data_IF_138906583408
#
_entry.id   IF_138906583408
#
_cell.length_a   1.000
_cell.length_b   1.000
_cell.length_c   1.000
_cell.angle_alpha   90.00
_cell.angle_beta   90.00
_cell.angle_gamma   90.00
#
_symmetry.space_group_name_H-M   'P 1'
#
loop_
_entity.id
_entity.type
_entity.pdbx_description
1 polymer ?
#
# COMPACT_ATOMS: atom_id res chain seq x y z
N UNK A 1 -1.83 14.86 -15.64
CA UNK A 1 -1.55 13.52 -15.09
C UNK A 1 -0.01 12.87 -15.81
N UNK A 2 -0.17 12.60 -17.40
CA UNK A 2 0.96 12.27 -18.15
C UNK A 2 2.59 13.17 -17.98
N UNK A 3 1.83 14.45 -18.22
CA UNK A 3 2.66 15.65 -17.66
C UNK A 3 4.02 15.76 -16.88
N UNK A 4 2.48 15.56 -15.68
CA UNK A 4 2.47 15.62 -13.90
C UNK A 4 3.85 14.25 -13.57
N UNK A 5 3.72 13.07 -14.13
CA UNK A 5 3.93 11.45 -14.38
C UNK A 5 5.79 11.96 -14.69
N UNK A 6 5.70 12.30 -16.50
CA UNK A 6 7.31 13.11 -16.64
C UNK A 6 7.93 13.78 -15.90
N UNK A 7 7.30 14.62 -15.00
CA UNK A 7 7.69 16.33 -14.59
C UNK A 7 8.43 15.41 -12.92
N UNK A 8 8.07 14.32 -12.79
CA UNK A 8 8.45 13.64 -11.76
C UNK A 8 9.26 12.31 -11.73
N UNK A 9 9.31 12.29 -13.03
CA UNK A 9 10.57 11.31 -13.56
C UNK A 9 10.15 10.03 -13.82
N UNK A 10 8.71 9.38 -13.13
CA UNK A 10 8.12 8.29 -13.01
C UNK A 10 7.88 7.68 -14.40
N UNK A 11 7.78 8.57 -15.61
CA UNK A 11 8.03 7.90 -16.82
C UNK A 11 8.39 8.79 -17.70
N UNK A 12 8.83 8.37 -19.19
CA UNK A 12 9.48 8.57 -20.17
C UNK A 12 8.98 8.45 -21.51
N UNK A 13 9.06 9.36 -22.54
CA UNK A 13 8.55 8.65 -24.02
C UNK A 13 9.14 7.12 -24.17
N UNK A 14 8.04 6.61 -25.08
CA UNK A 14 8.71 5.24 -25.19
C UNK A 14 8.45 4.87 -26.89
N UNK A 15 9.19 4.09 -27.76
CA UNK A 15 8.79 3.63 -28.94
C UNK A 15 8.33 2.19 -28.70
N UNK A 16 8.25 1.86 -27.57
CA UNK A 16 8.61 0.11 -27.06
C UNK A 16 7.08 -0.49 -27.91
N UNK A 17 7.17 -1.85 -28.53
CA UNK A 17 6.57 -2.37 -29.15
C UNK A 17 5.99 -3.19 -28.18
N UNK A 18 5.69 -3.30 -26.52
CA UNK A 18 4.96 -2.87 -25.84
C UNK A 18 3.55 -2.19 -25.31
N UNK A 19 2.11 -2.19 -25.21
CA UNK A 19 1.11 -1.45 -25.09
C UNK A 19 0.26 -2.02 -23.87
N UNK A 20 0.06 -1.43 -22.98
CA UNK A 20 -1.18 -1.68 -21.92
C UNK A 20 -1.71 -0.86 -22.05
N UNK A 21 -3.11 -0.54 -21.78
CA UNK A 21 -4.18 -0.15 -21.78
C UNK A 21 -4.14 1.24 -20.52
N UNK A 22 -4.03 2.51 -20.56
CA UNK A 22 -4.22 3.39 -19.44
C UNK A 22 -6.03 3.89 -19.33
N UNK A 23 -6.62 3.96 -17.80
CA UNK A 23 -7.04 4.67 -18.12
C UNK A 23 -7.15 5.67 -16.48
N UNK A 24 -8.26 6.40 -16.19
CA UNK A 24 -8.53 7.48 -14.99
C UNK A 24 -9.49 6.55 -14.03
N UNK A 25 -9.68 6.35 -13.09
CA UNK A 25 -11.19 6.37 -11.99
C UNK A 25 -10.90 7.58 -11.17
N UNK A 26 -11.87 8.48 -11.05
CA UNK A 26 -12.03 9.29 -9.75
C UNK A 26 -11.92 8.57 -8.51
N UNK A 27 -11.66 8.93 -7.48
CA UNK A 27 -11.49 8.39 -5.96
C UNK A 27 -12.56 9.08 -5.13
N UNK A 28 -13.49 7.90 -4.50
CA UNK A 28 -14.35 8.10 -4.12
C UNK A 28 -14.33 9.65 -3.08
N UNK A 29 -15.06 10.42 -2.94
CA UNK A 29 -15.04 11.40 -2.32
C UNK A 29 -14.35 12.08 -2.60
N UNK A 30 -13.17 11.98 -3.25
CA UNK A 30 -12.07 13.16 -3.96
C UNK A 30 -11.86 13.76 -5.41
N UNK A 31 -11.71 15.02 -5.51
CA UNK A 31 -11.27 15.37 -6.84
C UNK A 31 -10.10 14.77 -7.32
N UNK A 32 -9.13 13.67 -7.51
CA UNK A 32 -8.35 12.90 -7.55
C UNK A 32 -8.39 11.68 -8.80
N UNK A 33 -7.73 12.04 -9.32
CA UNK A 33 -7.83 11.03 -10.64
C UNK A 33 -6.03 10.31 -10.95
N UNK A 34 -6.12 9.22 -10.32
CA UNK A 34 -5.17 8.66 -10.53
C UNK A 34 -5.24 8.01 -12.15
N UNK A 35 -3.69 7.98 -12.98
CA UNK A 35 -3.62 7.22 -13.77
C UNK A 35 -3.17 5.78 -13.16
N UNK A 36 -3.78 4.59 -14.03
CA UNK A 36 -3.95 3.25 -13.88
C UNK A 36 -3.69 2.39 -15.16
N UNK A 37 -3.45 1.84 -14.88
CA UNK A 37 -2.77 0.80 -16.13
C UNK A 37 -3.08 -0.37 -15.98
N UNK A 38 -3.67 -1.36 -17.31
CA UNK A 38 -4.38 -2.38 -16.91
C UNK A 38 -3.17 -3.63 -17.55
N UNK A 39 -2.54 -3.68 -16.04
CA UNK A 39 -1.52 -4.71 -16.48
C UNK A 39 -1.39 -6.46 -15.99
N UNK A 40 -2.92 -7.18 -16.62
CA UNK A 40 -3.45 -8.29 -16.47
C UNK A 40 -2.43 -9.44 -17.31
N UNK A 41 -2.22 -8.47 -18.43
CA UNK A 41 -1.80 -9.48 -19.19
C UNK A 41 -0.32 -9.64 -19.30
N UNK A 42 0.25 -8.52 -18.18
CA UNK A 42 2.08 -8.85 -17.33
C UNK A 42 2.16 -9.42 -16.77
N UNK A 43 0.98 -9.62 -15.78
CA UNK A 43 0.95 -10.08 -14.36
C UNK A 43 0.76 -11.77 -14.79
N UNK A 44 0.20 -12.06 -15.75
CA UNK A 44 -0.20 -13.53 -16.47
C UNK A 44 1.60 -13.74 -16.53
N UNK A 45 2.21 -13.49 -17.45
CA UNK A 45 3.55 -13.92 -18.28
C UNK A 45 4.80 -13.44 -16.98
N UNK A 46 4.71 -12.50 -15.80
CA UNK A 46 6.00 -11.98 -15.08
C UNK A 46 5.40 -13.43 -14.20
N UNK A 47 6.66 -13.44 -13.30
CA UNK A 47 7.03 -14.81 -12.21
C UNK A 47 6.77 -14.41 -10.81
N UNK A 48 6.00 -15.31 -10.30
CA UNK A 48 5.87 -14.94 -8.88
C UNK A 48 6.48 -14.85 -7.87
N UNK A 49 6.55 -13.59 -6.94
CA UNK A 49 7.10 -13.64 -6.37
C UNK A 49 6.52 -14.40 -4.92
N UNK A 50 5.67 -14.53 -4.89
CA UNK A 50 4.70 -14.81 -3.46
C UNK A 50 4.82 -13.57 -2.31
N UNK A 51 4.10 -13.65 -1.67
CA UNK A 51 3.48 -13.12 -0.32
C UNK A 51 4.92 -13.14 0.65
N UNK A 52 5.55 -11.93 1.00
CA UNK A 52 6.95 -11.88 1.54
C UNK A 52 6.34 -11.90 3.00
N UNK A 53 5.16 -11.07 3.55
CA UNK A 53 4.68 -11.10 4.72
C UNK A 53 3.37 -11.78 4.82
N UNK A 54 2.86 -13.32 5.14
CA UNK A 54 1.82 -13.81 5.60
C UNK A 54 0.64 -13.25 5.74
N UNK A 55 0.63 -12.31 6.28
CA UNK A 55 -0.15 -11.44 6.66
C UNK A 55 0.31 -10.11 7.31
N UNK A 56 -1.23 -9.26 7.50
CA UNK A 56 -0.83 -8.10 8.60
C UNK A 56 -0.45 -7.91 9.63
N UNK A 57 0.45 -7.38 10.33
CA UNK A 57 0.91 -7.13 11.77
C UNK A 57 -0.27 -6.71 13.04
N UNK A 58 -0.24 -7.83 13.43
CA UNK A 58 -1.52 -6.81 15.04
C UNK A 58 -1.27 -6.24 15.41
N UNK A 59 -1.74 -5.10 15.74
CA UNK A 59 -1.72 -3.86 16.37
C UNK A 59 -1.63 -4.66 18.08
N UNK A 60 -2.65 -5.42 18.34
CA UNK A 60 -2.85 -6.25 19.40
C UNK A 60 -1.34 -6.60 20.48
N UNK A 61 -0.84 -6.70 19.65
CA UNK A 61 0.88 -7.59 19.72
C UNK A 61 1.59 -6.66 20.43
N UNK A 62 1.13 -5.49 20.85
CA UNK A 62 1.96 -4.31 21.31
C UNK A 62 2.11 -3.84 22.18
N UNK A 63 2.80 -3.80 23.23
CA UNK A 63 2.82 -3.42 24.34
C UNK A 63 2.16 -2.46 24.97
N UNK A 64 1.37 -2.66 25.76
CA UNK A 64 0.50 -1.74 26.84
C UNK A 64 1.32 -0.48 27.45
N UNK A 65 0.75 0.79 27.10
CA UNK A 65 1.48 1.72 27.95
C UNK A 65 2.61 2.63 26.86
N UNK A 66 3.21 1.90 26.03
CA UNK A 66 3.85 2.55 25.09
C UNK A 66 3.69 3.69 24.27
N UNK A 67 4.49 4.15 23.83
CA UNK A 67 4.13 5.49 23.29
C UNK A 67 4.03 4.85 21.44
N UNK A 68 3.43 5.93 20.74
CA UNK A 68 3.30 5.17 19.54
C UNK A 68 3.43 6.25 18.70
N UNK A 69 4.06 6.31 17.54
CA UNK A 69 3.76 7.21 16.00
C UNK A 69 3.36 5.98 15.23
N UNK A 70 2.67 6.88 14.21
CA UNK A 70 2.57 5.91 12.69
C UNK A 70 2.93 7.34 11.55
N UNK A 71 3.73 6.70 10.44
CA UNK A 71 3.81 7.51 9.30
C UNK A 71 3.54 6.54 7.82
N UNK A 72 3.04 7.71 7.22
CA UNK A 72 3.01 7.18 6.08
C UNK A 72 3.68 7.25 4.87
N UNK A 73 4.84 6.73 4.02
CA UNK A 73 5.19 6.80 3.16
C UNK A 73 5.09 7.17 1.80
N UNK A 74 4.68 8.17 1.28
CA UNK A 74 3.96 8.92 0.04
C UNK A 74 4.78 8.01 -1.19
N UNK A 75 3.40 7.97 -2.08
CA UNK A 75 3.67 6.95 -2.88
C UNK A 75 4.81 6.03 -3.19
N UNK A 76 5.03 5.26 -2.15
CA UNK A 76 6.11 4.40 -2.00
C UNK A 76 6.56 3.57 -3.60
N UNK A 77 5.27 2.93 -4.20
CA UNK A 77 5.71 2.12 -5.59
C UNK A 77 6.70 3.17 -6.27
N UNK A 78 6.20 4.41 -6.52
CA UNK A 78 6.80 5.26 -7.29
C UNK A 78 8.13 6.16 -6.94
N UNK A 79 8.59 5.52 -5.61
CA UNK A 79 9.54 6.30 -5.36
C UNK A 79 10.95 4.47 -5.09
N UNK A 80 10.61 3.58 -5.92
CA UNK A 80 11.75 2.69 -6.31
C UNK A 80 11.30 2.30 -7.70
N UNK A 81 13.02 2.43 -8.07
CA UNK A 81 13.09 2.24 -9.57
C UNK A 81 12.47 1.12 -9.92
N UNK A 82 12.06 0.97 -11.44
CA UNK A 82 12.09 -0.68 -12.19
C UNK A 82 13.85 -0.95 -11.74
N UNK A 83 13.73 -2.44 -12.44
CA UNK A 83 15.34 -2.80 -13.04
C UNK A 83 15.25 -2.19 -14.46
N UNK A 84 16.62 -2.04 -14.89
CA UNK A 84 16.99 -1.41 -16.15
C UNK A 84 16.98 -2.50 -17.17
N UNK A 85 16.43 -3.54 -17.04
CA UNK A 85 16.18 -4.87 -17.69
C UNK A 85 14.85 -4.62 -18.49
N UNK A 86 14.03 -4.20 -17.16
CA UNK A 86 12.20 -4.05 -17.31
C UNK A 86 12.05 -2.52 -17.83
N UNK A 87 13.05 -1.22 -17.42
CA UNK A 87 12.97 0.13 -17.67
C UNK A 87 13.30 0.47 -19.15
N UNK A 88 14.61 0.11 -19.38
CA UNK A 88 15.11 0.31 -20.81
C UNK A 88 15.20 -0.95 -21.71
N UNK A 89 15.87 -1.80 -21.34
CA UNK A 89 16.15 -2.85 -22.37
C UNK A 89 14.91 -3.76 -22.70
N UNK A 90 13.88 -3.49 -21.86
CA UNK A 90 12.86 -4.70 -22.26
C UNK A 90 11.70 -3.72 -21.50
N UNK A 91 11.23 -2.74 -22.29
CA UNK A 91 10.34 -1.68 -22.10
C UNK A 91 8.65 -2.53 -21.86
N UNK A 92 8.56 -3.10 -20.97
CA UNK A 92 6.90 -4.28 -21.13
C UNK A 92 6.17 -2.75 -20.53
N UNK A 93 6.47 -2.34 -19.72
CA UNK A 93 5.21 -1.22 -18.15
C UNK A 93 5.32 0.13 -19.28
N UNK A 94 5.21 -0.31 -21.17
CA UNK A 94 4.74 0.81 -21.89
C UNK A 94 3.13 0.82 -22.06
N UNK A 95 2.75 2.36 -22.06
CA UNK A 95 1.68 2.63 -22.44
C UNK A 95 1.43 4.03 -23.45
N UNK A 96 0.03 3.98 -24.43
CA UNK A 96 -0.11 4.80 -25.50
C UNK A 96 -1.47 6.01 -24.89
N UNK A 97 -1.03 7.00 -25.29
CA UNK A 97 -2.13 7.56 -24.82
C UNK A 97 -3.14 8.65 -25.98
N UNK A 98 -4.35 8.11 -26.07
CA UNK A 98 -5.01 8.42 -26.82
C UNK A 98 -5.49 10.25 -27.16
N UNK A 99 -5.19 10.69 -28.15
CA UNK A 99 -5.65 11.69 -28.63
C UNK A 99 -7.16 12.14 -28.69
N UNK A 100 -7.86 13.47 -28.67
CA UNK A 100 -9.39 13.67 -28.55
C UNK A 100 -9.59 13.57 -30.66
N UNK A 101 -10.45 12.45 -30.63
CA UNK A 101 -11.00 12.62 -31.62
C UNK A 101 -9.72 11.83 -32.84
N UNK A 102 -8.63 11.41 -32.26
CA UNK A 102 -7.57 10.87 -32.99
C UNK A 102 -7.25 11.83 -34.14
N UNK A 103 -7.11 13.35 -33.17
CA UNK A 103 -6.56 14.69 -34.12
C UNK A 103 -4.80 14.67 -34.63
N UNK A 104 -3.60 13.56 -33.27
CA UNK A 104 -2.88 13.29 -33.36
C UNK A 104 -2.30 11.53 -33.63
N UNK A 105 -1.41 11.04 -33.65
CA UNK A 105 -0.59 9.94 -33.32
C UNK A 105 -0.74 9.64 -32.06
N UNK A 106 -0.98 8.75 -31.61
CA UNK A 106 -0.64 8.41 -29.91
C UNK A 106 0.54 8.32 -29.44
N UNK A 107 0.46 9.02 -28.60
CA UNK A 107 2.19 9.45 -27.84
C UNK A 107 2.57 8.13 -26.65
N UNK A 108 2.98 7.37 -26.97
CA UNK A 108 3.94 6.18 -26.31
C UNK A 108 4.54 7.00 -25.04
N UNK A 109 4.50 6.16 -23.95
CA UNK A 109 5.16 6.17 -22.59
C UNK A 109 5.65 4.92 -21.78
N UNK A 110 6.69 4.69 -21.07
CA UNK A 110 7.48 3.92 -20.22
C UNK A 110 7.49 4.11 -18.85
N UNK A 111 6.85 3.32 -18.33
CA UNK A 111 7.41 3.49 -16.67
C UNK A 111 8.65 3.35 -15.90
N UNK A 112 9.50 4.25 -15.06
CA UNK A 112 11.18 4.18 -14.65
C UNK A 112 10.78 3.46 -13.29
N UNK A 113 9.40 3.35 -12.44
CA UNK A 113 9.35 2.95 -10.65
C UNK A 113 7.99 2.10 -10.83
N UNK A 114 8.20 1.44 -10.01
CA UNK A 114 7.32 0.37 -9.59
C UNK A 114 6.09 1.06 -9.80
N UNK A 115 4.93 0.05 -10.26
CA UNK A 115 3.77 0.53 -10.54
C UNK A 115 2.33 -0.30 -9.22
N UNK A 116 1.91 0.60 -9.37
CA UNK A 116 0.52 0.34 -8.87
C UNK A 116 -0.26 -0.74 -9.77
N UNK A 117 -0.41 -2.27 -9.42
CA UNK A 117 -1.28 -2.96 -10.04
C UNK A 117 -0.23 -4.35 -10.35
N UNK A 118 0.98 -4.18 -10.46
CA UNK A 118 1.60 -4.81 -10.82
C UNK A 118 1.82 -5.96 -9.49
N UNK A 119 2.01 -7.01 -10.22
CA UNK A 119 1.89 -8.32 -8.89
C UNK A 119 2.63 -8.44 -8.09
N UNK A 120 3.92 -8.13 -8.20
CA UNK A 120 5.30 -7.86 -7.79
C UNK A 120 5.54 -7.05 -7.34
N UNK A 121 4.63 -5.81 -7.23
CA UNK A 121 4.99 -4.38 -6.62
C UNK A 121 5.17 -4.30 -5.11
N UNK A 122 4.08 -4.72 -4.45
CA UNK A 122 3.83 -4.79 -2.97
C UNK A 122 4.61 -5.83 -2.41
N UNK A 123 5.66 -7.00 -2.83
CA UNK A 123 6.30 -7.61 -2.74
C UNK A 123 8.08 -6.94 -2.84
N UNK A 124 8.39 -5.99 -3.67
CA UNK A 124 9.57 -6.03 -3.75
C UNK A 124 9.27 -4.42 -2.99
N UNK A 125 8.06 -3.48 -2.90
CA UNK A 125 8.51 -2.42 -1.68
C UNK A 125 8.48 -2.66 -0.60
N UNK A 126 7.80 -4.06 0.34
CA UNK A 126 7.84 -4.22 0.97
C UNK A 126 9.38 -4.95 1.93
N UNK A 127 9.68 -5.59 0.44
CA UNK A 127 11.60 -6.23 0.83
C UNK A 127 11.87 -4.44 0.87
N UNK A 128 12.29 -3.88 -0.18
CA UNK A 128 13.14 -2.24 -0.25
C UNK A 128 12.71 -2.14 1.35
N UNK A 129 11.66 -1.53 1.31
CA UNK A 129 11.44 -0.80 3.82
C UNK A 129 12.12 -1.54 3.89
N UNK A 130 11.74 -3.24 4.04
CA UNK A 130 12.29 -3.65 5.44
C UNK A 130 13.81 -3.85 5.46
N UNK A 131 14.01 -3.44 4.25
CA UNK A 131 15.75 -3.75 4.28
C UNK A 131 16.58 -2.37 4.50
N UNK A 132 15.82 -1.21 4.47
CA UNK A 132 15.95 0.00 5.00
C UNK A 132 15.82 0.06 6.95
N UNK A 133 14.61 -0.37 7.08
CA UNK A 133 14.62 -0.53 8.48
C UNK A 133 15.28 -1.77 9.28
N UNK A 134 16.04 -2.95 8.83
CA UNK A 134 16.44 -3.40 9.42
C UNK A 134 17.71 -3.23 9.95
N UNK A 135 18.90 -2.30 9.54
CA UNK A 135 19.51 -1.33 10.63
C UNK A 135 19.29 -0.91 11.54
N UNK A 136 18.11 -0.28 11.74
CA UNK A 136 17.16 0.86 12.51
C UNK A 136 16.59 0.13 13.44
N UNK A 137 15.91 -1.31 13.44
CA UNK A 137 15.57 -2.22 14.51
C UNK A 137 16.28 -2.37 15.42
N UNK A 138 17.73 -3.15 14.54
CA UNK A 138 19.04 -3.02 16.02
C UNK A 138 19.31 -2.32 15.83
N UNK A 139 19.70 -1.08 15.79
CA UNK A 139 19.97 -0.36 16.68
C UNK A 139 18.59 -0.33 17.80
N UNK A 140 17.56 0.26 17.44
CA UNK A 140 16.70 0.84 18.09
C UNK A 140 16.16 -0.75 18.62
N UNK A 141 16.51 -1.48 19.69
CA UNK A 141 16.54 -3.04 20.07
C UNK A 141 15.76 -3.14 21.42
N UNK A 142 14.97 -1.48 22.03
CA UNK A 142 13.92 -1.31 22.63
C UNK A 142 12.71 -1.06 21.91
N UNK A 143 12.71 -0.44 21.24
CA UNK A 143 11.37 -0.55 20.34
C UNK A 143 11.14 -1.52 19.23
N UNK A 144 9.59 -1.40 18.72
CA UNK A 144 8.89 -2.05 17.80
C UNK A 144 8.98 -1.45 16.88
N UNK A 145 9.55 -1.71 15.42
CA UNK A 145 9.41 -0.64 14.23
C UNK A 145 8.20 -2.00 13.33
N UNK A 146 7.03 -1.49 13.25
CA UNK A 146 6.30 -2.63 12.13
C UNK A 146 6.30 -1.71 10.78
N UNK A 147 6.25 -2.35 10.17
CA UNK A 147 5.85 -2.15 8.75
C UNK A 147 5.68 -2.99 7.87
N UNK A 148 4.14 -1.91 6.55
CA UNK A 148 3.41 -2.89 6.20
C UNK A 148 2.99 -2.15 4.62
N UNK A 149 3.31 -2.45 3.71
CA UNK A 149 3.76 -1.49 2.67
C UNK A 149 4.23 -0.06 2.78
N UNK A 150 3.19 0.75 2.54
CA UNK A 150 3.49 2.19 3.11
C UNK A 150 3.34 2.79 4.18
N UNK A 151 2.85 1.84 5.18
CA UNK A 151 2.68 2.39 6.82
C UNK A 151 3.85 1.74 7.42
N UNK A 152 3.97 2.71 8.24
CA UNK A 152 5.22 1.98 9.18
C UNK A 152 4.88 3.14 10.80
N UNK A 153 4.63 1.63 11.71
CA UNK A 153 4.53 2.28 12.97
C UNK A 153 5.85 2.06 13.59
N UNK A 154 6.16 3.09 14.83
CA UNK A 154 6.87 2.93 16.00
C UNK A 154 6.96 2.67 16.90
N UNK A 155 6.97 1.69 18.12
CA UNK A 155 6.54 1.29 19.10
C UNK A 155 7.45 1.57 20.27
N UNK A 156 7.60 2.78 21.69
CA UNK A 156 8.80 2.46 22.38
C UNK A 156 8.24 2.44 24.33
N UNK A 157 9.25 2.18 24.82
CA UNK A 157 8.57 1.94 26.16
C UNK A 157 8.60 3.51 26.85
N UNK A 158 9.28 5.00 25.86
CA UNK A 158 8.48 5.94 26.38
C UNK A 158 8.80 7.31 25.22
N UNK A 159 8.43 8.60 25.94
CA UNK A 159 8.25 9.68 24.36
C UNK A 159 9.71 9.80 24.17
N UNK A 160 10.91 9.97 24.64
CA UNK A 160 11.92 10.40 24.28
C UNK A 160 12.69 9.36 23.28
N UNK A 161 12.70 7.78 23.82
CA UNK A 161 12.96 6.91 23.01
C UNK A 161 12.45 6.80 21.89
N UNK A 162 11.02 7.48 21.49
CA UNK A 162 10.02 6.97 20.52
C UNK A 162 10.58 8.16 19.47
N UNK A 163 10.62 9.47 20.02
CA UNK A 163 11.07 10.05 19.17
C UNK A 163 12.50 10.28 18.41
N UNK A 164 13.46 9.86 19.19
CA UNK A 164 14.68 9.13 18.71
C UNK A 164 14.89 8.46 17.79
N UNK A 165 13.92 7.13 18.26
CA UNK A 165 13.77 6.34 16.85
C UNK A 165 12.88 6.27 15.40
N UNK A 166 11.83 6.86 15.98
CA UNK A 166 11.22 7.86 14.82
C UNK A 166 12.38 8.87 14.16
N UNK A 167 12.88 9.53 14.78
CA UNK A 167 13.89 10.29 13.76
C UNK A 167 14.67 9.53 12.77
N UNK A 168 15.37 8.73 13.58
CA UNK A 168 16.05 7.68 12.49
C UNK A 168 15.60 6.51 11.42
N UNK A 169 14.20 6.28 11.75
CA UNK A 169 13.45 5.81 10.52
C UNK A 169 13.18 7.09 9.66
N UNK A 170 12.64 7.73 10.13
CA UNK A 170 12.76 8.92 9.07
C UNK A 170 13.80 9.54 7.95
N UNK A 171 14.80 9.68 8.89
CA UNK A 171 16.32 9.82 8.34
C UNK A 171 16.42 8.89 7.39
N UNK A 172 16.55 7.15 7.67
CA UNK A 172 17.00 6.63 6.62
C UNK A 172 16.00 6.02 5.09
N UNK A 173 14.84 6.14 5.83
CA UNK A 173 13.71 6.53 4.34
C UNK A 173 14.26 7.86 3.41
N UNK A 174 14.70 8.86 4.10
CA UNK A 174 14.97 10.18 3.34
C UNK A 174 16.21 9.59 2.71
N UNK A 175 16.90 9.80 3.22
CA UNK A 175 18.29 9.21 3.12
C UNK A 175 18.53 8.45 1.37
N UNK A 176 17.55 6.88 1.70
CA UNK A 176 17.17 6.31 0.90
C UNK A 176 16.17 6.80 -0.26
N UNK A 177 15.82 8.09 -0.38
CA UNK A 177 15.00 8.57 -1.56
C UNK A 177 13.25 8.78 -1.10
N UNK A 178 13.05 8.05 -0.11
CA UNK A 178 11.76 8.35 0.43
C UNK A 178 10.95 9.84 0.74
N UNK A 179 9.96 9.75 0.19
CA UNK A 179 9.04 11.36 1.07
C UNK A 179 8.06 10.40 2.22
N UNK A 180 7.99 11.30 3.02
CA UNK A 180 6.81 11.02 4.46
C UNK A 180 5.98 11.82 4.05
N UNK A 181 4.67 11.23 4.24
CA UNK A 181 3.42 12.53 4.35
C UNK A 181 3.50 12.93 5.58
N UNK A 182 4.19 14.35 5.58
CA UNK A 182 4.28 15.28 6.80
C UNK A 182 3.18 14.97 7.54
N UNK A 183 1.72 15.82 7.14
CA UNK A 183 0.92 15.87 7.48
C UNK A 183 -0.03 14.72 7.89
N UNK A 184 0.38 13.23 7.37
CA UNK A 184 -0.22 12.10 8.36
C UNK A 184 0.35 11.54 8.87
N UNK A 185 1.54 12.46 10.16
CA UNK A 185 2.08 11.97 11.01
C UNK A 185 1.50 11.83 12.15
N UNK A 186 1.23 10.44 12.71
CA UNK A 186 0.21 10.81 13.99
C UNK A 186 1.50 10.49 15.35
N UNK A 187 1.10 11.37 16.13
CA UNK A 187 1.51 11.13 17.33
C UNK A 187 0.64 11.27 18.40
N UNK A 188 -0.13 11.52 18.35
CA UNK A 188 -1.53 11.34 19.43
C UNK A 188 -2.39 10.29 19.34
N UNK A 189 -3.33 9.94 20.00
CA UNK A 189 -4.28 8.54 20.31
C UNK A 189 -5.18 9.70 19.94
N UNK A 190 -6.02 8.85 18.92
CA UNK A 190 -6.20 7.33 18.38
C UNK A 190 -5.64 7.66 17.11
N UNK A 191 -4.28 6.76 16.91
CA UNK A 191 -3.99 6.24 16.09
C UNK A 191 -4.65 4.98 15.11
N UNK A 192 -4.64 5.34 13.95
CA UNK A 192 -5.26 4.29 12.56
C UNK A 192 -3.91 3.59 11.94
N UNK A 193 -3.95 2.67 12.26
CA UNK A 193 -2.91 1.35 11.45
C UNK A 193 -3.69 0.56 10.91
N UNK A 194 -3.41 -0.09 10.07
CA UNK A 194 -4.20 -0.89 8.79
C UNK A 194 -5.92 -1.81 9.32
N UNK A 195 -5.88 -0.21 9.32
CA UNK A 195 -7.92 -0.38 9.70
C UNK A 195 -8.19 -0.21 10.82
N UNK A 196 -7.68 -0.85 12.21
CA UNK A 196 -8.56 -0.77 13.51
C UNK A 196 -7.82 0.98 13.54
N UNK A 197 -8.20 1.54 14.85
CA UNK A 197 -7.55 2.74 16.07
C UNK A 197 -7.41 1.84 16.73
N UNK A 198 -5.92 2.40 17.33
CA UNK A 198 -5.01 2.09 18.15
C UNK A 198 -5.31 3.60 19.13
N UNK A 199 -6.33 3.25 20.48
CA UNK A 199 -6.06 3.76 21.75
C UNK A 199 -5.26 3.32 22.50
N UNK A 200 -4.21 4.08 23.61
CA UNK A 200 -3.64 4.05 24.73
C UNK A 200 -3.48 2.78 25.17
N UNK A 201 -4.91 1.96 25.61
CA UNK A 201 -4.96 0.71 26.65
C UNK A 201 -6.23 0.11 25.36
N UNK A 202 -6.67 0.00 24.63
CA UNK A 202 -7.64 -0.76 23.44
C UNK A 202 -7.39 -0.85 22.09
N UNK A 203 -7.56 -1.60 21.29
CA UNK A 203 -7.26 -1.99 19.62
C UNK A 203 -8.87 -1.87 19.24
N UNK A 204 -9.45 -0.84 18.84
CA UNK A 204 -10.62 -0.69 18.15
C UNK A 204 -11.34 -1.17 16.61
N UNK A 205 -11.77 -2.37 16.08
CA UNK A 205 -11.74 -1.74 15.11
C UNK A 205 -12.17 -0.74 14.08
N UNK A 206 -12.04 -0.83 12.51
CA UNK A 206 -13.14 0.56 12.23
C UNK A 206 -14.57 0.00 12.24
N UNK A 207 -15.77 1.22 12.14
CA UNK A 207 -17.02 0.65 12.50
C UNK A 207 -17.24 0.22 11.59
N UNK A 208 -17.72 -1.49 11.47
CA UNK A 208 -18.28 -2.06 10.26
C UNK A 208 -20.06 -2.00 10.32
N UNK A 209 -20.46 -1.31 9.00
CA UNK A 209 -21.96 -1.08 8.73
C UNK A 209 -22.31 -2.61 8.00
N UNK A 210 -23.26 -3.58 8.62
CA UNK A 210 -23.20 -4.40 8.72
C UNK A 210 -25.14 -4.20 8.25
N UNK A 211 -25.19 -5.05 6.46
CA UNK A 211 -26.42 -4.94 5.79
C UNK A 211 -26.95 -6.45 6.82
N UNK A 212 -28.09 -6.13 7.71
CA UNK A 212 -28.50 -7.44 7.83
C UNK A 212 -29.82 -8.55 7.65
N UNK A 213 -30.33 -7.19 6.16
CA UNK A 213 -31.13 -8.42 5.34
C UNK A 213 -30.49 -8.22 3.40
N UNK A 214 -29.40 -8.48 3.38
CA UNK A 214 -29.22 -8.63 1.68
C UNK A 214 -29.61 -9.55 0.95
N UNK A 215 -30.33 -8.60 0.00
CA UNK A 215 -31.34 -8.52 -1.05
C UNK A 215 -31.10 -9.24 -2.68
N UNK A 216 -29.43 -9.10 -2.80
CA UNK A 216 -28.72 -9.74 -3.77
C UNK A 216 -27.07 -10.03 -3.27
N UNK A 217 -26.89 -11.11 -4.92
CA UNK A 217 -25.63 -11.66 -4.46
C UNK A 217 -24.57 -10.59 -4.26
N UNK A 218 -24.70 -9.45 -4.91
CA UNK A 218 -23.63 -8.46 -4.24
C UNK A 218 -23.67 -7.85 -2.80
N UNK A 219 -24.68 -7.40 -2.47
CA UNK A 219 -24.85 -6.99 -0.93
C UNK A 219 -24.93 -8.16 0.16
N UNK A 220 -24.63 -9.76 -0.55
CA UNK A 220 -24.22 -10.76 0.26
C UNK A 220 -23.17 -10.95 0.14
N UNK A 221 -22.08 -10.26 -0.76
CA UNK A 221 -20.58 -10.56 -0.84
C UNK A 221 -20.10 -9.49 -0.03
N UNK A 222 -20.68 -8.36 0.25
CA UNK A 222 -20.47 -6.95 0.98
C UNK A 222 -20.42 -7.63 2.48
N UNK A 223 -21.79 -8.53 2.58
CA UNK A 223 -21.71 -8.62 4.37
C UNK A 223 -20.41 -9.93 4.78
N UNK A 224 -20.91 -10.98 3.75
CA UNK A 224 -20.08 -11.59 4.13
C UNK A 224 -17.74 -11.38 3.94
N UNK A 225 -17.54 -10.37 3.19
CA UNK A 225 -16.50 -9.68 3.55
C UNK A 225 -16.59 -8.52 4.58
N UNK A 226 -17.46 -8.29 4.92
CA UNK A 226 -17.81 -7.40 6.73
C UNK A 226 -17.22 -8.28 7.60
N UNK A 227 -17.89 -9.73 7.40
CA UNK A 227 -17.96 -10.42 8.74
C UNK A 227 -16.44 -11.27 8.87
N UNK A 228 -15.98 -11.12 7.13
CA UNK A 228 -14.97 -11.75 7.88
C UNK A 228 -13.72 -10.78 8.38
N UNK A 229 -14.00 -9.64 7.70
CA UNK A 229 -12.87 -8.33 8.48
C UNK A 229 -12.96 -8.17 9.96
N UNK A 230 -14.20 -8.65 10.32
CA UNK A 230 -14.30 -8.59 12.40
C UNK A 230 -13.68 -10.17 12.70
N UNK A 231 -13.85 -10.93 11.77
CA UNK A 231 -13.43 -12.17 12.66
C UNK A 231 -12.54 -12.21 13.61
N UNK A 232 -11.22 -11.90 13.16
CA UNK A 232 -10.35 -12.49 14.10
C UNK A 232 -10.21 -11.64 15.78
N UNK A 233 -11.26 -10.67 15.99
CA UNK A 233 -11.55 -9.60 16.74
C UNK A 233 -12.67 -10.22 17.56
N UNK A 234 -13.71 -10.65 16.87
CA UNK A 234 -14.83 -11.22 17.17
C UNK A 234 -14.70 -12.58 18.03
N UNK A 235 -13.31 -13.24 17.14
CA UNK A 235 -13.10 -15.15 18.10
C UNK A 235 -13.94 -15.99 16.94
N UNK A 236 -14.61 -15.39 16.10
CA UNK A 236 -15.22 -16.61 15.20
C UNK A 236 -14.78 -17.50 14.52
N UNK A 237 -14.97 -18.42 15.03
CA UNK A 237 -14.54 -19.73 14.01
C UNK A 237 -14.54 -19.75 11.94
N UNK A 238 -14.12 -20.86 12.17
CA UNK A 238 -14.86 -21.03 10.01
C UNK A 238 -15.84 -21.51 10.26
N UNK A 239 -16.38 -22.71 11.63
CA UNK A 239 -17.47 -23.32 11.37
C UNK A 239 -18.56 -22.29 12.27
N UNK A 240 -18.71 -21.37 12.42
CA UNK A 240 -19.68 -20.16 12.85
C UNK A 240 -20.39 -19.63 11.92
N UNK A 241 -19.29 -19.48 10.64
CA UNK A 241 -19.56 -18.61 10.09
C UNK A 241 -19.43 -19.81 8.53
N UNK A 242 -19.82 -20.75 8.91
CA UNK A 242 -20.01 -21.92 7.87
C UNK A 242 -21.78 -22.24 6.94
N UNK A 243 -22.62 -21.41 8.01
CA UNK A 243 -24.00 -21.37 7.11
C UNK A 243 -23.88 -20.33 6.23
N UNK A 244 -22.93 -19.30 6.69
CA UNK A 244 -23.11 -17.91 5.65
C UNK A 244 -22.52 -18.07 3.92
N UNK A 245 -21.18 -18.54 4.41
CA UNK A 245 -20.60 -19.42 3.54
C UNK A 245 -21.45 -20.25 2.06
N UNK A 246 -22.26 -20.75 2.60
CA UNK A 246 -23.14 -21.82 2.23
C UNK A 246 -24.05 -21.19 1.18
N UNK A 247 -24.35 -19.95 1.26
CA UNK A 247 -25.00 -18.94 0.95
C UNK A 247 -24.67 -18.42 -0.70
N UNK A 248 -23.49 -17.67 -0.81
CA UNK A 248 -22.23 -17.92 -1.84
C UNK A 248 -22.20 -18.95 -2.65
#
# INVERSE_FOLDING_TARGET
LVEEQLRKGNIEPSNSPWNSPVFVIKKPGKDQWPLLQDLRKINAVIEDMGPLQPGMPSPSMLPRQWKLAVIDIKDCFFQIPLHPDDATNAPRFAFSVPSLNRKVPMQGYQWRVLLQGMKNSPTICQWYVARILSPIRKLAAKAIVLHYLDDVLVCAPNQSYLDWTLGKVIEALEANGFEIQAEKIQKTSPFKYLGPKIHEQTVVPQQVKINDNPKTLQELHQLCGSINWVRPLLGLTTEDLAPLFKLL
#
